data_IF_233037417758
#
_entry.id   IF_233037417758
#
_cell.length_a   1.000
_cell.length_b   1.000
_cell.length_c   1.000
_cell.angle_alpha   90.00
_cell.angle_beta   90.00
_cell.angle_gamma   90.00
#
_symmetry.space_group_name_H-M   'P 1'
#
loop_
_entity.id
_entity.type
_entity.pdbx_description
1 polymer ?
#
# COMPACT_ATOMS: atom_id res chain seq x y z
N UNK A 1 22.97 3.54 0.34
CA UNK A 1 21.57 3.62 1.11
C UNK A 1 22.25 4.98 2.12
N UNK A 2 23.44 5.05 2.33
CA UNK A 2 24.05 6.13 3.46
C UNK A 2 23.73 7.45 2.55
N UNK A 3 24.23 7.98 1.37
CA UNK A 3 24.06 8.74 0.87
C UNK A 3 22.49 9.78 0.87
N UNK A 4 21.68 8.93 1.10
CA UNK A 4 20.37 9.38 0.79
C UNK A 4 20.07 9.80 2.04
N UNK A 5 19.52 10.64 2.87
CA UNK A 5 19.04 11.46 4.37
C UNK A 5 17.85 11.38 3.92
N UNK A 6 16.24 11.27 5.02
CA UNK A 6 15.23 11.49 4.93
C UNK A 6 14.89 12.07 5.90
N UNK A 7 14.55 12.72 6.33
CA UNK A 7 14.36 13.10 7.70
C UNK A 7 12.82 12.81 8.08
N UNK A 8 12.66 12.73 9.49
CA UNK A 8 10.45 12.30 9.77
C UNK A 8 10.72 13.61 9.53
N UNK A 9 9.30 13.48 9.57
CA UNK A 9 8.00 14.58 9.66
C UNK A 9 7.46 15.51 10.36
N UNK A 10 7.20 16.62 10.01
CA UNK A 10 6.35 17.32 11.16
C UNK A 10 5.20 16.39 12.17
N UNK A 11 4.71 17.10 13.36
CA UNK A 11 3.85 16.42 13.77
C UNK A 11 2.37 16.19 13.29
N UNK A 12 1.77 14.96 13.09
CA UNK A 12 0.43 15.31 12.19
C UNK A 12 -0.49 15.57 13.67
N UNK A 13 -0.78 17.21 13.69
CA UNK A 13 -1.65 17.99 14.11
C UNK A 13 -2.71 18.06 13.70
N UNK A 14 -3.84 17.46 13.85
CA UNK A 14 -5.67 17.64 13.60
C UNK A 14 -5.65 19.09 13.06
N UNK A 15 -6.36 19.06 11.75
CA UNK A 15 -6.41 20.40 11.10
C UNK A 15 -8.07 20.31 10.78
N UNK A 16 -8.68 21.37 11.37
CA UNK A 16 -10.30 21.81 10.96
C UNK A 16 -10.10 22.78 9.64
N UNK A 17 -10.49 22.35 8.56
CA UNK A 17 -10.16 22.89 7.64
C UNK A 17 -12.21 23.62 7.17
N UNK A 18 -12.46 24.46 7.00
CA UNK A 18 -13.76 24.90 6.23
C UNK A 18 -13.56 25.52 4.88
N UNK A 19 -14.40 24.80 4.10
CA UNK A 19 -14.21 24.69 2.71
C UNK A 19 -15.25 24.72 1.75
N UNK A 20 -16.03 26.17 1.40
CA UNK A 20 -17.69 26.09 0.54
C UNK A 20 -18.40 25.08 1.43
N UNK A 21 -18.82 25.93 3.05
CA UNK A 21 -19.70 25.17 4.01
C UNK A 21 -19.69 23.97 4.31
N UNK A 22 -18.87 23.01 4.07
CA UNK A 22 -18.06 21.74 4.13
C UNK A 22 -16.52 21.66 5.07
N UNK A 23 -17.08 21.16 6.48
CA UNK A 23 -15.81 20.83 7.38
C UNK A 23 -15.03 20.02 7.19
N UNK A 24 -13.29 19.82 6.96
CA UNK A 24 -12.88 18.85 5.99
C UNK A 24 -11.86 19.00 7.25
N UNK A 25 -11.53 17.52 7.76
CA UNK A 25 -10.23 17.38 8.62
C UNK A 25 -8.91 16.39 8.02
N UNK A 26 -7.82 17.34 8.07
CA UNK A 26 -6.70 16.90 7.64
C UNK A 26 -6.07 16.25 8.94
N UNK A 27 -5.33 14.98 9.31
CA UNK A 27 -4.60 14.15 10.04
C UNK A 27 -5.40 14.00 11.37
N UNK A 28 -6.92 13.42 10.75
CA UNK A 28 -7.62 13.39 11.52
C UNK A 28 -7.49 11.99 12.18
N UNK A 29 -7.05 11.19 13.76
CA UNK A 29 -7.07 9.99 14.27
C UNK A 29 -8.13 9.27 14.71
N UNK A 30 -8.09 8.29 14.00
CA UNK A 30 -9.13 7.17 13.73
C UNK A 30 -8.91 5.87 14.43
N UNK A 31 -9.75 5.68 15.45
CA UNK A 31 -9.42 3.62 15.46
C UNK A 31 -10.51 3.51 14.50
N UNK A 32 -10.13 2.62 13.90
CA UNK A 32 -10.78 1.51 12.39
C UNK A 32 -10.96 0.34 12.69
N UNK A 33 -11.80 -0.35 12.20
CA UNK A 33 -12.44 -1.66 12.03
C UNK A 33 -11.19 -2.09 10.05
N UNK A 34 -10.42 -2.79 10.99
CA UNK A 34 -9.70 -3.54 9.29
C UNK A 34 -10.38 -4.72 9.11
N UNK A 35 -10.90 -4.88 8.29
CA UNK A 35 -10.97 -6.58 7.46
C UNK A 35 -9.96 -7.11 6.74
N UNK A 36 -9.45 -8.11 7.20
CA UNK A 36 -8.70 -9.51 7.04
C UNK A 36 -9.63 -10.17 5.70
N UNK A 37 -9.21 -9.52 4.63
CA UNK A 37 -10.25 -10.33 3.55
C UNK A 37 -9.35 -11.55 2.24
N UNK A 38 -9.51 -12.50 2.14
CA UNK A 38 -8.88 -13.34 0.76
C UNK A 38 -10.61 -14.03 -0.47
N UNK A 39 -10.03 -14.42 -0.96
CA UNK A 39 -10.74 -15.52 -2.28
C UNK A 39 -10.75 -16.76 -1.91
N UNK A 40 -12.16 -16.93 -2.54
CA UNK A 40 -12.21 -18.69 -2.55
C UNK A 40 -11.56 -19.16 -3.95
N UNK A 41 -11.69 -20.27 -4.25
CA UNK A 41 -11.24 -20.88 -5.31
C UNK A 41 -12.34 -20.13 -6.76
N UNK A 42 -13.60 -20.18 -6.11
CA UNK A 42 -14.66 -20.10 -7.17
C UNK A 42 -14.52 -17.98 -6.61
N UNK A 43 -13.65 -17.64 -6.42
CA UNK A 43 -13.16 -16.06 -6.70
C UNK A 43 -14.31 -15.42 -6.01
N UNK A 44 -15.02 -16.07 -4.79
CA UNK A 44 -16.10 -15.45 -3.94
C UNK A 44 -14.47 -14.83 -2.51
N UNK A 45 -15.51 -13.76 -2.38
CA UNK A 45 -14.45 -13.08 -0.81
C UNK A 45 -14.37 -13.78 0.23
N UNK A 46 -13.42 -14.17 1.26
CA UNK A 46 -13.55 -14.80 2.21
C UNK A 46 -13.23 -13.95 3.46
N UNK A 47 -13.78 -13.76 4.06
CA UNK A 47 -13.78 -13.38 5.58
C UNK A 47 -12.66 -14.23 5.78
N UNK A 48 -11.58 -13.30 7.12
CA UNK A 48 -10.31 -13.98 7.93
C UNK A 48 -10.48 -13.62 9.14
N UNK A 49 -9.97 -12.29 9.54
CA UNK A 49 -10.22 -11.44 10.75
C UNK A 49 -10.80 -9.53 11.16
N UNK A 50 -11.20 -10.10 11.83
CA UNK A 50 -11.15 -8.13 11.98
C UNK A 50 -9.68 -7.99 12.78
N UNK A 51 -9.25 -6.88 13.05
CA UNK A 51 -7.91 -5.70 13.20
C UNK A 51 -8.55 -4.43 13.78
N UNK A 52 -8.60 -3.78 15.25
CA UNK A 52 -8.73 -2.62 15.45
C UNK A 52 -7.61 -1.86 15.44
N UNK A 53 -7.38 -0.82 14.67
CA UNK A 53 -5.86 -0.10 14.65
C UNK A 53 -6.12 1.32 14.57
N UNK A 54 -5.63 1.69 15.66
CA UNK A 54 -5.48 3.77 15.29
C UNK A 54 -4.47 3.97 13.96
N UNK A 55 -4.95 4.51 13.58
CA UNK A 55 -4.57 5.21 11.78
C UNK A 55 -5.15 6.47 11.83
N UNK A 56 -4.20 7.20 11.09
CA UNK A 56 -4.84 8.77 10.90
C UNK A 56 -5.43 8.84 9.46
N UNK A 57 -6.25 9.77 8.98
CA UNK A 57 -6.97 9.51 8.31
C UNK A 57 -6.75 11.65 7.15
N UNK A 58 -6.68 11.04 6.21
CA UNK A 58 -6.47 12.46 4.93
C UNK A 58 -4.88 12.81 5.81
N UNK A 59 -4.14 12.37 5.62
CA UNK A 59 -2.36 12.56 6.21
C UNK A 59 -2.13 13.79 5.57
N UNK A 60 -1.51 14.95 5.96
CA UNK A 60 -0.54 15.67 5.17
C UNK A 60 0.05 15.85 6.28
N UNK A 61 1.60 16.09 5.36
CA UNK A 61 2.72 16.15 6.02
C UNK A 61 4.31 16.78 5.16
N UNK A 62 5.04 17.35 6.29
CA UNK A 62 6.16 17.75 5.01
C UNK A 62 7.30 17.00 5.52
N UNK A 63 8.11 16.67 4.92
CA UNK A 63 9.59 15.81 5.37
C UNK A 63 10.83 16.37 3.90
N UNK A 64 12.04 16.15 3.85
CA UNK A 64 13.02 16.41 3.38
C UNK A 64 13.94 14.84 2.97
N UNK A 65 14.05 15.33 1.68
CA UNK A 65 15.05 14.38 1.34
C UNK A 65 15.91 14.77 0.54
N UNK A 66 17.08 14.58 0.98
CA UNK A 66 18.57 15.18 0.29
C UNK A 66 19.50 13.88 -0.02
N UNK A 67 19.96 14.74 -1.13
CA UNK A 67 20.77 13.31 -1.76
C UNK A 67 22.75 13.93 -1.74
N UNK A 68 23.21 13.17 -1.01
CA UNK A 68 25.00 13.49 -0.30
C UNK A 68 25.53 13.28 -1.60
N UNK A 69 25.81 14.33 -2.73
CA UNK A 69 26.31 13.35 -4.32
C UNK A 69 27.94 13.54 -4.28
N UNK A 70 28.93 13.78 -3.06
CA UNK A 70 29.42 13.73 -2.74
C UNK A 70 30.16 11.98 -2.00
N UNK A 71 29.55 11.80 -1.25
CA UNK A 71 29.63 10.36 -0.92
C UNK A 71 28.70 9.36 -1.64
N UNK A 72 27.82 10.26 -2.63
CA UNK A 72 26.93 8.96 -3.57
C UNK A 72 28.42 8.33 -4.33
N UNK A 73 29.26 9.28 -5.05
CA UNK A 73 30.39 9.39 -6.49
C UNK A 73 31.29 8.28 -5.53
N UNK A 74 31.77 7.96 -4.03
CA UNK A 74 32.72 7.06 -3.48
C UNK A 74 32.25 5.39 -3.54
N UNK A 75 31.02 5.34 -3.81
CA UNK A 75 30.10 4.07 -4.09
C UNK A 75 30.11 3.66 -5.39
N UNK A 76 31.48 2.87 -5.52
CA UNK A 76 31.22 1.59 -6.73
C UNK A 76 31.35 0.47 -6.25
N UNK A 77 30.34 -0.22 -7.03
CA UNK A 77 30.36 -2.06 -6.94
C UNK A 77 31.88 -2.75 -7.49
N UNK A 78 32.31 -3.47 -7.25
CA UNK A 78 33.46 -4.44 -7.45
C UNK A 78 33.14 -5.20 -8.88
N UNK A 79 31.74 -5.52 -9.34
CA UNK A 79 31.30 -5.89 -10.11
C UNK A 79 30.79 -5.21 -10.97
N UNK A 80 30.81 -3.94 -11.26
CA UNK A 80 30.28 -2.99 -12.13
C UNK A 80 29.06 -2.49 -12.13
N UNK A 81 27.74 -3.45 -10.95
CA UNK A 81 26.37 -2.80 -10.93
C UNK A 81 26.76 -1.32 -10.63
N UNK A 82 25.50 -0.89 -11.52
CA UNK A 82 25.62 0.40 -11.65
C UNK A 82 24.51 1.08 -10.63
N UNK A 83 24.79 2.22 -9.69
CA UNK A 83 23.70 2.73 -8.49
C UNK A 83 22.58 3.45 -9.78
N UNK A 84 21.22 3.20 -9.43
CA UNK A 84 19.65 2.96 -9.96
C UNK A 84 19.59 5.03 -10.19
N UNK A 85 20.49 5.85 -9.69
CA UNK A 85 19.92 6.87 -9.62
C UNK A 85 21.29 7.91 -8.94
N UNK A 86 20.80 9.06 -9.35
CA UNK A 86 22.12 10.22 -9.29
C UNK A 86 21.17 11.57 -8.95
N UNK A 87 19.90 11.64 -8.91
CA UNK A 87 19.02 12.95 -8.34
C UNK A 87 17.64 11.76 -7.22
N UNK A 88 17.75 12.99 -6.24
CA UNK A 88 16.40 13.14 -5.56
C UNK A 88 15.03 12.63 -6.67
N UNK A 89 15.30 13.31 -7.55
CA UNK A 89 13.76 12.82 -8.67
C UNK A 89 13.62 11.24 -9.24
N UNK A 90 15.27 10.85 -9.56
CA UNK A 90 15.37 9.32 -9.82
C UNK A 90 14.71 8.59 -8.64
N UNK A 91 15.18 9.13 -7.37
CA UNK A 91 15.05 8.21 -6.39
C UNK A 91 13.11 8.43 -6.61
N UNK A 92 12.12 9.45 -6.16
CA UNK A 92 11.31 9.34 -6.36
C UNK A 92 10.54 8.79 -7.81
N UNK A 93 11.01 8.66 -8.88
CA UNK A 93 10.48 7.75 -10.33
C UNK A 93 10.80 6.47 -9.54
N UNK A 94 11.79 6.01 -8.56
CA UNK A 94 11.92 4.37 -8.47
C UNK A 94 10.77 3.84 -7.52
N UNK A 95 10.26 4.73 -6.87
CA UNK A 95 8.94 4.92 -6.01
C UNK A 95 7.73 4.75 -6.53
N UNK A 96 7.36 6.06 -7.57
CA UNK A 96 6.24 5.14 -8.10
C UNK A 96 6.34 4.41 -9.52
N UNK A 97 7.54 3.88 -10.19
CA UNK A 97 7.40 2.57 -10.97
C UNK A 97 7.18 1.49 -10.04
N UNK A 98 8.20 1.53 -8.52
CA UNK A 98 7.11 0.32 -7.87
C UNK A 98 5.76 0.48 -7.04
N UNK A 99 5.24 1.88 -7.02
CA UNK A 99 3.98 1.98 -6.76
C UNK A 99 3.00 1.63 -7.62
N UNK A 100 3.37 1.88 -9.27
CA UNK A 100 2.68 0.63 -10.19
C UNK A 100 2.46 -0.73 -10.01
N UNK A 101 3.94 -1.03 -10.10
CA UNK A 101 3.70 -3.02 -10.32
C UNK A 101 2.98 -2.92 -8.93
N UNK A 102 2.99 -2.81 -7.76
CA UNK A 102 2.16 -2.99 -6.75
C UNK A 102 0.73 -2.50 -6.90
N UNK A 103 0.40 -1.45 -7.67
CA UNK A 103 -1.06 -1.09 -7.97
C UNK A 103 -1.64 -2.03 -9.14
N UNK A 104 -0.77 -3.11 -10.11
CA UNK A 104 -1.53 -3.39 -11.32
C UNK A 104 -1.56 -4.66 -10.60
N UNK A 105 -0.90 -5.48 -9.50
CA UNK A 105 -1.36 -6.71 -8.79
C UNK A 105 -2.74 -6.62 -7.65
N UNK A 106 -2.70 -4.86 -7.60
CA UNK A 106 -3.53 -4.90 -6.52
C UNK A 106 -5.27 -4.65 -7.49
N UNK A 107 -4.67 -4.03 -8.37
CA UNK A 107 -5.70 -4.09 -9.65
C UNK A 107 -6.59 -4.60 -10.30
N UNK A 108 -5.65 -5.96 -10.85
CA UNK A 108 -6.35 -7.76 -11.37
C UNK A 108 -6.83 -8.27 -10.19
N UNK A 109 -6.47 -8.25 -8.89
CA UNK A 109 -6.75 -8.61 -7.65
C UNK A 109 -8.67 -7.99 -7.15
N UNK A 110 -8.66 -7.03 -7.24
CA UNK A 110 -10.11 -6.37 -6.93
C UNK A 110 -11.08 -6.16 -8.14
N UNK A 111 -10.34 -6.41 -9.45
CA UNK A 111 -11.40 -7.27 -10.35
C UNK A 111 -11.97 -7.85 -10.44
N UNK A 112 -11.01 -8.93 -10.14
CA UNK A 112 -11.65 -10.59 -10.27
C UNK A 112 -12.28 -10.89 -8.86
N UNK A 113 -12.27 -10.42 -7.86
CA UNK A 113 -12.94 -10.89 -6.40
C UNK A 113 -14.06 -10.58 -6.46
N UNK A 114 -15.02 -11.21 -6.12
CA UNK A 114 -17.18 -11.16 -6.18
C UNK A 114 -16.65 -11.14 -4.81
N UNK A 115 -18.06 -9.77 -4.86
CA UNK A 115 -18.91 -9.82 -3.35
C UNK A 115 -19.13 -10.94 -2.35
N UNK A 116 -19.19 -11.09 -1.42
CA UNK A 116 -19.63 -12.09 -0.36
C UNK A 116 -20.69 -11.56 0.62
N UNK A 117 -21.90 -11.43 0.25
CA UNK A 117 -22.41 -11.07 1.52
C UNK A 117 -23.27 -11.53 2.71
N UNK A 118 -22.43 -12.75 2.68
CA UNK A 118 -22.74 -13.62 3.90
C UNK A 118 -21.62 -14.35 4.49
N UNK A 119 -20.56 -14.19 4.11
CA UNK A 119 -19.04 -14.36 4.41
C UNK A 119 -18.90 -14.21 5.58
N UNK A 120 -18.80 -15.22 6.93
CA UNK A 120 -18.79 -15.38 8.13
C UNK A 120 -20.05 -14.86 8.99
N UNK A 121 -21.12 -14.22 8.14
CA UNK A 121 -22.04 -13.01 8.91
C UNK A 121 -21.72 -11.51 8.43
N UNK A 122 -20.50 -11.52 7.52
CA UNK A 122 -20.10 -10.19 7.50
C UNK A 122 -20.70 -10.09 5.41
N UNK A 123 -20.91 -8.59 5.94
CA UNK A 123 -21.05 -7.91 4.16
C UNK A 123 -19.87 -8.13 3.35
N UNK A 124 -19.06 -9.21 2.95
CA UNK A 124 -17.90 -8.51 1.88
C UNK A 124 -18.40 -7.63 0.82
N UNK A 125 -18.87 -6.48 0.72
CA UNK A 125 -18.83 -5.63 -0.60
C UNK A 125 -17.53 -5.05 -0.85
N UNK A 126 -16.78 -5.13 -1.76
CA UNK A 126 -15.57 -4.43 -2.25
C UNK A 126 -16.33 -3.40 -3.18
N UNK A 127 -17.10 -3.33 -3.52
CA UNK A 127 -17.65 -2.03 -4.31
C UNK A 127 -16.87 -0.72 -4.24
N UNK A 128 -16.62 -0.30 -3.66
CA UNK A 128 -15.77 0.72 -3.28
C UNK A 128 -14.34 0.87 -3.75
N UNK A 129 -13.40 -0.13 -3.10
CA UNK A 129 -12.26 -0.87 -3.31
C UNK A 129 -12.11 -1.02 -4.92
N UNK A 130 -13.06 -1.60 -5.30
CA UNK A 130 -13.22 -1.51 -7.15
C UNK A 130 -12.59 -0.54 -7.48
N UNK A 131 -13.85 0.67 -6.96
CA UNK A 131 -13.95 1.95 -8.06
C UNK A 131 -12.40 2.68 -7.62
N UNK A 132 -11.71 2.18 -6.13
CA UNK A 132 -10.74 3.23 -6.09
C UNK A 132 -9.74 2.67 -7.28
N UNK A 133 -9.33 1.40 -7.36
CA UNK A 133 -8.55 0.65 -8.35
C UNK A 133 -8.92 1.14 -9.85
N UNK A 134 -10.25 1.39 -9.87
CA UNK A 134 -10.71 1.35 -11.95
C UNK A 134 -9.51 1.96 -12.41
N UNK A 135 -8.79 3.16 -11.90
CA UNK A 135 -7.88 3.88 -12.51
C UNK A 135 -6.34 2.84 -13.27
N UNK A 136 -6.16 2.05 -14.37
CA UNK A 136 -4.92 1.72 -14.70
C UNK A 136 -3.46 2.37 -14.14
N UNK A 137 -3.54 3.19 -14.13
CA UNK A 137 -2.40 4.28 -13.89
C UNK A 137 -2.73 4.13 -12.48
N UNK A 138 -1.65 4.14 -11.41
CA UNK A 138 -1.28 4.36 -10.36
C UNK A 138 -1.30 6.11 -9.64
N UNK A 139 -2.24 6.43 -9.12
CA UNK A 139 -2.24 8.04 -8.73
C UNK A 139 -1.60 8.34 -7.56
N UNK A 140 -0.36 7.64 -6.92
CA UNK A 140 0.25 7.27 -5.76
C UNK A 140 1.46 7.12 -6.20
N UNK A 141 2.01 7.22 -5.14
CA UNK A 141 3.74 7.62 -5.53
C UNK A 141 4.33 6.55 -4.84
N UNK A 142 3.73 5.99 -3.20
CA UNK A 142 4.45 5.09 -2.70
C UNK A 142 3.41 4.78 -1.57
N UNK A 143 3.63 3.08 -1.24
CA UNK A 143 2.67 2.61 -0.45
C UNK A 143 3.23 2.23 1.04
N UNK A 144 2.83 2.68 2.05
CA UNK A 144 3.87 3.18 3.36
C UNK A 144 2.90 2.17 4.34
N UNK A 145 3.52 1.78 5.01
CA UNK A 145 3.28 1.20 6.70
C UNK A 145 2.79 -0.31 6.82
N UNK A 146 2.34 -1.24 7.59
CA UNK A 146 1.90 -2.19 8.02
C UNK A 146 0.91 -2.82 6.69
N UNK A 147 0.21 -2.39 6.39
CA UNK A 147 -1.24 -2.60 5.56
C UNK A 147 -0.20 -3.17 3.82
N UNK A 148 0.94 -2.67 3.82
CA UNK A 148 1.36 -2.75 2.41
C UNK A 148 1.73 -4.47 1.95
N UNK A 149 2.07 -5.05 3.04
CA UNK A 149 2.05 -6.23 2.72
C UNK A 149 3.48 -6.97 2.10
N UNK A 150 3.35 -7.92 1.95
CA UNK A 150 4.28 -8.65 1.36
C UNK A 150 4.78 -8.09 0.22
N UNK A 151 4.02 -7.95 -1.09
CA UNK A 151 4.13 -6.81 -2.73
C UNK A 151 4.47 -6.17 -2.01
N UNK A 152 4.21 -4.60 -0.72
CA UNK A 152 4.84 -3.84 -0.73
C UNK A 152 6.61 -3.40 0.36
N UNK A 153 6.72 -4.50 0.62
CA UNK A 153 7.73 -4.90 1.73
C UNK A 153 9.11 -5.76 1.36
N UNK A 154 8.66 -6.15 -0.38
CA UNK A 154 10.36 -7.19 -0.45
C UNK A 154 10.03 -7.09 -1.60
N UNK A 155 11.00 -7.60 -2.42
CA UNK A 155 11.53 -7.89 -3.98
C UNK A 155 10.74 -8.85 -4.60
N UNK A 156 9.60 -9.23 -4.51
CA UNK A 156 8.36 -10.40 -4.49
C UNK A 156 7.96 -10.36 -5.86
N UNK A 157 7.59 -8.97 -6.47
CA UNK A 157 7.13 -8.52 -7.80
C UNK A 157 8.31 -9.15 -8.58
N UNK A 158 9.41 -9.05 -8.13
CA UNK A 158 10.19 -9.27 -9.58
C UNK A 158 11.00 -10.94 -9.78
N UNK A 159 9.54 -11.80 -8.96
CA UNK A 159 9.69 -13.63 -9.15
C UNK A 159 9.11 -13.43 -9.48
N UNK A 160 9.20 -15.10 -10.28
CA UNK A 160 7.96 -15.55 -10.68
C UNK A 160 7.17 -16.40 -10.06
N UNK A 161 5.87 -16.54 -10.30
CA UNK A 161 4.69 -16.97 -9.50
C UNK A 161 4.79 -17.83 -8.42
N UNK A 162 5.84 -19.19 -9.41
CA UNK A 162 5.77 -20.81 -8.47
C UNK A 162 7.00 -20.08 -7.06
N UNK A 163 8.09 -19.57 -7.62
CA UNK A 163 8.77 -19.10 -6.57
C UNK A 163 8.56 -18.21 -5.18
N UNK A 164 7.43 -17.31 -6.14
CA UNK A 164 6.19 -16.72 -4.97
C UNK A 164 5.82 -17.41 -4.01
N UNK A 165 4.99 -18.30 -4.63
CA UNK A 165 4.19 -19.22 -4.16
C UNK A 165 5.11 -20.19 -2.75
N UNK A 166 6.16 -20.58 -3.38
CA UNK A 166 6.86 -21.81 -2.50
C UNK A 166 7.62 -20.79 -1.19
N UNK A 167 8.43 -19.87 -1.46
CA UNK A 167 8.59 -18.88 -0.33
C UNK A 167 7.69 -18.64 0.68
N UNK A 168 6.73 -18.45 0.48
CA UNK A 168 4.91 -17.99 1.09
C UNK A 168 4.79 -19.19 1.67
N UNK A 169 5.04 -20.60 1.55
CA UNK A 169 4.55 -21.69 1.79
C UNK A 169 5.86 -21.98 2.55
N UNK A 170 6.90 -21.99 2.68
CA UNK A 170 7.99 -22.36 3.25
C UNK A 170 7.95 -21.41 4.01
N UNK A 171 8.03 -20.33 4.51
CA UNK A 171 8.31 -19.12 5.33
C UNK A 171 6.57 -18.42 6.10
N UNK A 172 5.44 -19.14 5.45
CA UNK A 172 4.55 -18.58 6.00
C UNK A 172 3.44 -19.98 6.49
N UNK A 173 2.21 -19.71 6.63
CA UNK A 173 1.28 -20.84 6.76
C UNK A 173 0.91 -21.22 5.76
N UNK A 174 1.39 -22.57 5.56
CA UNK A 174 1.19 -23.20 3.74
C UNK A 174 -0.43 -23.26 3.54
N UNK A 175 -0.37 -22.75 2.29
CA UNK A 175 -1.81 -22.68 1.55
C UNK A 175 -1.68 -23.26 0.10
N UNK A 176 -0.85 -24.24 -0.36
CA UNK A 176 -0.73 -24.22 -1.60
C UNK A 176 -1.89 -24.67 -2.88
N UNK A 177 -1.57 -23.82 -3.50
CA UNK A 177 -2.56 -23.86 -4.90
C UNK A 177 -3.10 -22.97 -4.83
N UNK A 178 -3.31 -21.78 -3.93
CA UNK A 178 -3.91 -20.29 -3.56
C UNK A 178 -2.94 -19.57 -4.15
N UNK A 179 -3.66 -18.60 -4.91
CA UNK A 179 -3.14 -17.40 -5.81
C UNK A 179 -2.65 -16.46 -5.01
N UNK A 180 -0.82 -15.26 -5.18
CA UNK A 180 -1.05 -14.67 -3.68
C UNK A 180 -1.36 -13.59 -4.29
N UNK A 181 -1.44 -12.37 -3.52
CA UNK A 181 -1.56 -12.74 -2.19
C UNK A 181 -2.47 -13.23 -1.19
N UNK A 182 -2.10 -14.23 -0.12
CA UNK A 182 -3.32 -14.62 0.72
C UNK A 182 -4.40 -13.97 1.72
N UNK A 183 -4.14 -12.65 1.74
CA UNK A 183 -5.12 -11.68 2.66
C UNK A 183 -4.51 -10.39 2.04
N UNK A 184 -5.98 -9.40 1.94
CA UNK A 184 -6.29 -7.96 1.97
C UNK A 184 -6.45 -7.40 3.18
N UNK A 185 -6.05 -6.36 3.18
CA UNK A 185 -6.33 -5.59 4.62
C UNK A 185 -7.18 -4.49 3.70
N UNK A 186 -8.69 -3.99 4.07
CA UNK A 186 -9.41 -2.97 3.44
C UNK A 186 -9.93 -2.30 4.87
N UNK A 187 -10.02 -1.27 5.10
CA UNK A 187 -10.63 0.15 6.59
C UNK A 187 -12.24 -0.12 6.08
N UNK A 188 -13.32 -0.12 7.30
CA UNK A 188 -13.91 0.22 7.04
C UNK A 188 -14.78 1.32 7.93
N UNK A 189 -15.53 1.91 7.09
CA UNK A 189 -15.94 3.67 7.51
C UNK A 189 -17.09 3.49 8.74
N UNK A 190 -17.34 4.65 9.13
CA UNK A 190 -18.40 4.87 10.03
C UNK A 190 -19.85 4.24 10.01
N UNK A 191 -20.16 4.39 8.80
CA UNK A 191 -21.30 3.58 8.28
C UNK A 191 -21.15 2.18 8.18
N UNK A 192 -20.01 1.68 8.69
CA UNK A 192 -19.74 -0.34 8.75
C UNK A 192 -19.37 -0.42 7.03
N UNK A 193 -19.42 0.31 5.88
CA UNK A 193 -19.43 0.07 4.53
C UNK A 193 -18.00 -0.02 4.21
N UNK A 194 -17.43 -1.13 4.10
CA UNK A 194 -15.95 -1.21 2.89
C UNK A 194 -15.62 -0.14 2.30
N UNK A 195 -14.61 0.90 2.54
CA UNK A 195 -14.77 2.08 1.48
C UNK A 195 -12.89 2.27 1.35
N UNK A 196 -12.19 1.92 1.97
CA UNK A 196 -10.69 2.17 2.20
C UNK A 196 -9.14 1.04 2.10
N UNK A 197 -8.48 1.76 1.59
CA UNK A 197 -7.22 0.74 1.62
C UNK A 197 -6.57 1.56 2.09
N UNK A 198 -5.38 1.09 3.12
CA UNK A 198 -4.57 1.85 4.32
C UNK A 198 -3.47 1.89 3.06
N UNK A 199 -2.41 2.71 3.49
CA UNK A 199 -0.67 3.30 3.30
C UNK A 199 -0.77 3.28 1.87
N UNK A 200 -1.78 3.90 0.75
CA UNK A 200 -1.03 4.50 -0.29
C UNK A 200 -0.95 6.26 -0.01
N UNK A 201 0.37 7.01 -0.62
CA UNK A 201 0.46 8.28 0.19
C UNK A 201 1.27 8.77 -1.25
N UNK A 202 0.80 10.08 -1.62
CA UNK A 202 1.28 11.06 -2.88
C UNK A 202 2.63 12.04 -2.66
N UNK A 203 3.53 11.88 -3.41
CA UNK A 203 4.32 12.77 -3.09
C UNK A 203 4.16 14.29 -3.98
N UNK A 204 3.88 15.71 -2.95
CA UNK A 204 4.20 16.90 -4.05
C UNK A 204 5.14 17.82 -3.04
N UNK A 205 6.46 17.77 -4.40
CA UNK A 205 7.72 18.48 -4.52
C UNK A 205 6.96 20.21 -3.90
N UNK A 206 7.55 20.56 -2.96
CA UNK A 206 7.37 21.86 -2.95
C UNK A 206 8.31 23.35 -3.54
#
# INVERSE_FOLDING_TARGET
MRAVQVTDTEPLLEEKVERRGRTFYGNLPVVAEVIVSSRFPDYRAKYRAPIYAEMVRNVRTHFTISLDTEMLSWFHHRQGMKIPFQSVEDILNICKEFAQDQWDGEHDYWLDVQNNPNAAGKNLNFSEIRTLYEPEQCPHSLRIGWASGMPGTTVNLLFKDELREEIRDTCGIKAPGFEAPKSRRTVVASDGEIKYVPGWVKFKVL
#
